data_IF_858383424841
#
_entry.id   IF_858383424841
#
_cell.length_a   1.000
_cell.length_b   1.000
_cell.length_c   1.000
_cell.angle_alpha   90.00
_cell.angle_beta   90.00
_cell.angle_gamma   90.00
#
_symmetry.space_group_name_H-M   'P 1'
#
loop_
_entity.id
_entity.type
_entity.pdbx_description
1 polymer ?
#
# COMPACT_ATOMS: atom_id res chain seq x y z
N UNK A 1 1.22 30.49 -4.15
CA UNK A 1 1.57 28.96 -4.64
C UNK A 1 0.07 27.87 -4.06
N UNK A 2 -0.43 27.32 -5.00
CA UNK A 2 -1.63 26.43 -4.40
C UNK A 2 -1.48 25.19 -3.37
N UNK A 3 -2.31 25.84 -2.36
CA UNK A 3 -1.84 24.48 -1.40
C UNK A 3 -2.11 22.78 -1.77
N UNK A 4 -3.24 22.64 -2.42
CA UNK A 4 -3.46 21.49 -3.03
C UNK A 4 -2.30 20.59 -3.78
N UNK A 5 -1.66 21.44 -4.51
CA UNK A 5 -0.61 21.14 -5.46
C UNK A 5 0.46 20.51 -4.87
N UNK A 6 0.54 21.85 -4.01
CA UNK A 6 1.86 21.36 -2.62
C UNK A 6 1.88 20.10 -2.02
N UNK A 7 0.59 19.78 -1.78
CA UNK A 7 0.28 18.63 -0.80
C UNK A 7 0.54 17.41 -1.67
N UNK A 8 -0.31 17.07 -3.03
CA UNK A 8 -0.08 15.89 -4.06
C UNK A 8 1.02 15.69 -4.22
N UNK A 9 2.47 16.75 -4.65
CA UNK A 9 3.23 16.71 -4.60
C UNK A 9 3.87 15.78 -3.74
N UNK A 10 3.97 16.07 -2.16
CA UNK A 10 4.27 15.13 -1.16
C UNK A 10 4.10 14.64 -0.76
N UNK A 11 3.15 13.74 -0.93
CA UNK A 11 2.37 12.44 -1.08
C UNK A 11 2.81 11.66 -1.87
N UNK A 12 2.90 12.39 -3.11
CA UNK A 12 3.66 11.58 -3.91
C UNK A 12 5.38 11.11 -3.86
N UNK A 13 5.92 12.17 -3.35
CA UNK A 13 7.43 11.93 -2.95
C UNK A 13 7.61 10.98 -1.78
N UNK A 14 6.42 10.47 -0.79
CA UNK A 14 6.62 9.43 0.07
C UNK A 14 5.86 8.34 -0.26
N UNK A 15 5.62 7.88 -1.97
CA UNK A 15 5.35 7.03 -2.55
C UNK A 15 6.40 5.74 -2.24
N UNK A 16 7.59 6.55 -2.42
CA UNK A 16 9.18 5.65 -2.59
C UNK A 16 9.21 4.89 -1.17
N UNK A 17 8.94 5.65 -0.08
CA UNK A 17 9.32 4.77 1.63
C UNK A 17 7.99 3.56 1.36
N UNK A 18 7.05 4.31 1.24
CA UNK A 18 5.59 3.46 0.89
C UNK A 18 6.43 1.89 0.32
N UNK A 19 6.05 2.13 -0.97
CA UNK A 19 6.91 0.77 -1.64
C UNK A 19 7.70 0.09 -0.61
N UNK A 20 8.89 0.85 -0.42
CA UNK A 20 10.05 0.00 0.08
C UNK A 20 9.83 -0.57 1.26
N UNK A 21 8.53 -0.22 2.41
CA UNK A 21 8.13 -0.75 3.52
C UNK A 21 7.47 -1.90 3.08
N UNK A 22 6.14 -1.80 1.80
CA UNK A 22 5.62 -2.93 1.34
C UNK A 22 6.77 -4.16 0.89
N UNK A 23 7.93 -4.04 0.43
CA UNK A 23 8.80 -4.78 -0.15
C UNK A 23 9.78 -5.26 0.63
N UNK A 24 9.73 -4.77 1.66
CA UNK A 24 11.06 -5.42 2.81
C UNK A 24 10.20 -6.31 3.54
N UNK A 25 8.75 -5.82 3.93
CA UNK A 25 7.67 -7.47 4.31
C UNK A 25 7.71 -8.62 3.77
N UNK A 26 7.42 -8.41 2.24
CA UNK A 26 7.72 -9.35 1.33
C UNK A 26 8.89 -10.36 1.30
N UNK A 27 10.15 -8.98 1.50
CA UNK A 27 11.29 -9.63 1.72
C UNK A 27 11.82 -10.61 3.17
N UNK A 28 11.38 -10.12 3.84
CA UNK A 28 11.34 -10.67 5.56
C UNK A 28 10.12 -11.72 5.41
N UNK A 29 9.68 -11.88 4.80
CA UNK A 29 8.49 -12.76 4.54
C UNK A 29 9.04 -14.17 3.88
N UNK A 30 10.21 -14.24 2.96
CA UNK A 30 10.13 -15.01 2.22
C UNK A 30 9.97 -15.06 0.57
N UNK A 31 9.13 -13.83 0.41
CA UNK A 31 8.49 -13.63 -0.51
C UNK A 31 8.73 -12.67 -1.39
N UNK A 32 10.16 -12.11 -0.98
CA UNK A 32 10.88 -11.35 -2.02
C UNK A 32 10.99 -11.46 -3.29
N UNK A 33 11.05 -12.67 -3.92
CA UNK A 33 10.91 -12.87 -5.66
C UNK A 33 9.50 -12.17 -5.86
N UNK A 34 8.62 -12.16 -5.13
CA UNK A 34 7.28 -11.00 -5.67
C UNK A 34 7.19 -9.83 -5.41
N UNK A 35 8.30 -9.23 -5.76
CA UNK A 35 8.30 -7.41 -4.81
C UNK A 35 8.31 -6.92 -6.34
N UNK A 36 8.36 -7.47 -7.68
CA UNK A 36 8.33 -6.54 -9.08
C UNK A 36 6.61 -7.26 -9.38
N UNK A 37 5.64 -7.31 -8.61
CA UNK A 37 4.21 -7.40 -8.21
C UNK A 37 4.03 -6.14 -8.16
N UNK A 38 4.66 -5.72 -7.26
CA UNK A 38 4.21 -4.31 -6.80
C UNK A 38 4.82 -3.46 -6.73
N UNK A 39 3.79 -2.49 -8.22
CA UNK A 39 4.75 -1.17 -8.90
C UNK A 39 5.07 -0.29 -8.26
N UNK A 40 6.47 0.65 -8.89
CA UNK A 40 6.29 2.15 -7.61
C UNK A 40 5.60 2.91 -7.72
N UNK A 41 5.22 3.18 -8.85
CA UNK A 41 3.81 4.26 -9.28
C UNK A 41 2.13 3.42 -9.36
N UNK A 42 1.63 4.63 -9.06
CA UNK A 42 -0.23 4.14 -9.02
C UNK A 42 -0.29 4.28 -10.33
N UNK A 43 -1.53 4.13 -10.80
CA UNK A 43 -2.21 3.55 -11.68
C UNK A 43 -3.46 4.45 -11.50
N UNK A 44 -3.34 5.37 -10.95
CA UNK A 44 -4.51 6.16 -10.23
C UNK A 44 -4.18 7.12 -9.19
N UNK A 45 -4.32 8.16 -9.17
CA UNK A 45 -4.62 8.88 -7.53
C UNK A 45 -5.29 10.49 -7.73
N UNK A 46 -5.97 10.65 -6.61
CA UNK A 46 -6.77 12.10 -6.81
C UNK A 46 -6.70 12.16 -4.73
N UNK A 47 -6.54 13.99 -5.01
CA UNK A 47 -6.32 14.87 -3.60
C UNK A 47 -8.28 14.51 -3.38
N UNK A 48 -8.66 13.96 -2.12
CA UNK A 48 -10.34 14.04 -1.56
C UNK A 48 -9.81 14.55 -0.62
N UNK A 49 -11.28 15.75 -0.25
CA UNK A 49 -11.71 16.54 0.65
C UNK A 49 -12.64 15.70 1.65
N UNK A 50 -12.97 15.72 2.69
CA UNK A 50 -13.90 15.23 3.46
C UNK A 50 -14.80 16.12 4.16
N UNK A 51 -15.70 15.55 3.63
CA UNK A 51 -17.27 16.79 3.36
C UNK A 51 -17.30 16.93 4.96
N UNK A 52 -16.83 16.46 5.97
CA UNK A 52 -17.71 16.60 7.37
C UNK A 52 -16.50 17.65 8.21
N UNK A 53 -15.19 17.48 8.06
CA UNK A 53 -14.30 18.44 8.34
C UNK A 53 -13.31 19.47 7.57
N UNK A 54 -13.45 18.98 6.33
CA UNK A 54 -12.38 19.61 5.43
C UNK A 54 -11.38 19.58 4.95
N UNK A 55 -10.92 18.17 5.72
CA UNK A 55 -9.42 17.38 5.80
C UNK A 55 -9.14 17.01 4.27
N UNK A 56 -8.25 17.21 3.92
CA UNK A 56 -7.17 16.65 2.59
C UNK A 56 -6.26 15.31 3.06
N UNK A 57 -6.99 14.27 1.98
CA UNK A 57 -6.63 13.07 1.86
C UNK A 57 -6.18 12.88 0.64
N UNK A 58 -4.70 12.33 0.59
CA UNK A 58 -4.35 11.87 -0.60
C UNK A 58 -5.00 10.07 -1.18
N UNK A 59 -5.63 9.91 -2.21
CA UNK A 59 -6.26 8.58 -2.41
C UNK A 59 -5.63 8.30 -4.05
N UNK A 60 -4.76 6.84 -3.78
CA UNK A 60 -4.52 6.27 -4.94
C UNK A 60 -4.43 4.80 -4.93
N UNK A 61 -4.16 4.61 -6.14
CA UNK A 61 -4.61 2.96 -6.46
C UNK A 61 -3.96 2.22 -7.52
N UNK A 62 -2.91 0.87 -7.40
CA UNK A 62 -2.75 0.04 -8.09
C UNK A 62 -3.16 -0.43 -9.00
N UNK A 63 -3.51 -0.61 -10.29
CA UNK A 63 -4.25 -1.50 -10.70
C UNK A 63 -3.45 -2.66 -11.96
N UNK A 64 -4.29 -3.90 -12.76
CA UNK A 64 -3.69 -4.53 -13.37
C UNK A 64 -3.98 -3.93 -14.61
N UNK A 65 -3.12 -4.62 -16.21
CA UNK A 65 -3.74 -3.96 -17.14
C UNK A 65 -5.31 -3.99 -17.28
N UNK A 66 -6.07 -5.27 -16.76
CA UNK A 66 -7.61 -5.09 -17.46
C UNK A 66 -7.94 -4.27 -16.48
N UNK A 67 -7.64 -3.35 -15.52
CA UNK A 67 -8.32 -2.31 -14.77
C UNK A 67 -8.42 -2.73 -13.34
N UNK A 68 -8.45 -4.04 -12.85
CA UNK A 68 -8.93 -4.95 -11.31
C UNK A 68 -7.77 -3.88 -10.38
N UNK A 69 -8.13 -3.77 -9.63
CA UNK A 69 -7.50 -2.81 -8.19
C UNK A 69 -6.88 -3.95 -7.86
N UNK A 70 -5.38 -3.59 -7.32
CA UNK A 70 -4.74 -4.59 -6.99
C UNK A 70 -4.09 -4.31 -5.13
N UNK A 71 -4.29 -3.06 -5.25
CA UNK A 71 -3.77 -2.14 -3.74
C UNK A 71 -4.50 -0.96 -3.38
N UNK A 72 -4.06 -0.55 -2.74
CA UNK A 72 -4.58 1.37 -2.39
C UNK A 72 -3.59 2.20 -1.37
N UNK A 73 -3.30 3.09 -1.52
CA UNK A 73 -2.84 3.90 -0.39
C UNK A 73 -3.64 4.94 -0.63
N UNK A 74 -3.24 5.73 1.10
CA UNK A 74 -4.01 6.57 1.35
C UNK A 74 -3.22 7.44 2.42
N UNK A 75 -3.07 8.55 2.19
CA UNK A 75 -2.29 9.63 3.19
C UNK A 75 -3.10 10.78 3.33
N UNK A 76 -4.03 10.94 4.95
CA UNK A 76 -4.54 11.88 5.55
C UNK A 76 -3.46 13.16 5.40
N UNK A 77 -4.34 14.06 5.81
CA UNK A 77 -4.04 15.19 5.43
C UNK A 77 -2.56 15.68 6.93
N UNK A 78 -2.88 14.90 8.27
CA UNK A 78 -2.16 14.88 9.15
C UNK A 78 -1.02 13.66 8.70
N UNK A 79 -0.61 13.42 7.69
CA UNK A 79 0.76 12.20 6.99
C UNK A 79 0.37 11.14 7.11
N UNK A 80 -0.71 10.66 8.39
CA UNK A 80 -0.92 9.38 8.44
C UNK A 80 -1.28 8.22 7.25
N UNK A 81 -0.65 7.17 7.22
CA UNK A 81 -0.30 6.37 5.95
C UNK A 81 -1.41 5.17 6.14
N UNK A 82 -2.08 4.78 5.47
CA UNK A 82 -2.32 3.57 5.10
C UNK A 82 -2.06 2.91 3.56
N UNK A 83 -1.44 1.82 3.71
CA UNK A 83 -1.59 1.92 2.30
C UNK A 83 -1.32 -0.51 2.35
N UNK A 84 -2.06 -0.73 0.88
CA UNK A 84 -2.03 -2.54 1.21
C UNK A 84 -1.66 -2.87 -0.54
N UNK A 85 -1.61 -4.05 -1.03
CA UNK A 85 -1.32 -4.85 -2.10
C UNK A 85 -1.37 -6.06 -1.77
N UNK A 86 -2.36 -6.68 -2.70
CA UNK A 86 -2.66 -8.10 -3.27
C UNK A 86 -1.63 -8.85 -3.73
N UNK A 87 -1.27 -9.94 -2.98
CA UNK A 87 -0.14 -10.59 -3.25
C UNK A 87 -0.61 -12.17 -3.58
N UNK A 88 -1.71 -12.48 -2.63
CA UNK A 88 -2.49 -13.57 -3.10
C UNK A 88 -1.65 -15.14 -3.61
N UNK A 89 -1.18 -15.68 -2.54
CA UNK A 89 0.07 -17.08 -2.78
C UNK A 89 -0.15 -17.55 -1.42
N UNK A 90 0.15 -18.95 -1.47
CA UNK A 90 0.58 -19.86 -0.16
C UNK A 90 1.72 -19.72 0.72
N UNK A 91 1.34 -19.32 1.93
CA UNK A 91 2.65 -19.20 2.81
C UNK A 91 4.05 -19.74 2.73
N UNK A 92 4.81 -19.15 2.23
CA UNK A 92 6.34 -20.29 1.82
C UNK A 92 6.92 -21.40 2.60
N UNK A 93 6.77 -21.08 4.11
CA UNK A 93 6.70 -21.71 4.96
C UNK A 93 6.22 -22.50 5.60
N UNK A 94 4.51 -22.05 5.77
CA UNK A 94 3.49 -22.27 6.79
C UNK A 94 2.75 -22.91 5.82
N UNK A 95 2.30 -24.07 5.50
CA UNK A 95 1.39 -24.31 4.73
C UNK A 95 -0.60 -23.74 5.07
N UNK A 96 -0.51 -23.66 6.17
CA UNK A 96 -1.23 -23.93 7.32
C UNK A 96 -2.27 -22.02 6.98
N UNK A 97 -1.35 -21.29 6.28
CA UNK A 97 -1.75 -19.85 6.24
C UNK A 97 -1.83 -19.68 4.33
N UNK A 98 -2.18 -18.85 3.92
CA UNK A 98 -2.62 -18.03 2.46
C UNK A 98 -2.08 -16.78 2.82
N UNK A 99 -1.35 -15.55 2.01
CA UNK A 99 -0.82 -14.75 2.29
C UNK A 99 -1.80 -13.83 0.84
N UNK A 100 -2.64 -13.11 1.75
CA UNK A 100 -4.19 -12.03 0.69
C UNK A 100 -3.50 -11.32 0.10
N UNK A 101 -2.63 -10.23 0.96
CA UNK A 101 -1.79 -9.28 1.02
C UNK A 101 -0.51 -8.88 1.88
N UNK A 102 0.10 -7.49 1.69
CA UNK A 102 0.57 -7.00 2.20
C UNK A 102 0.01 -5.23 2.54
N UNK A 103 0.37 -4.98 4.12
CA UNK A 103 -0.24 -3.72 4.61
C UNK A 103 0.97 -3.14 4.80
N UNK A 104 0.66 -1.80 4.53
CA UNK A 104 1.79 -0.70 5.64
C UNK A 104 1.19 0.62 5.91
N UNK A 105 1.47 0.59 7.90
CA UNK A 105 0.74 1.90 8.32
C UNK A 105 1.54 2.77 9.27
N UNK A 106 1.65 4.19 9.04
CA UNK A 106 2.28 4.73 10.38
C UNK A 106 2.24 6.37 9.74
N UNK A 107 3.50 6.71 9.57
CA UNK A 107 3.77 8.10 8.55
C UNK A 107 5.04 7.63 8.37
N UNK A 108 5.36 8.66 6.95
CA UNK A 108 6.71 8.49 6.19
C UNK A 108 7.65 8.57 6.70
N UNK A 109 8.21 8.65 8.19
CA UNK A 109 9.05 8.60 8.39
C UNK A 109 9.07 7.18 9.62
N UNK A 110 8.31 7.07 9.54
CA UNK A 110 7.67 5.48 10.66
C UNK A 110 6.91 4.71 10.14
N UNK A 111 7.02 3.87 9.65
CA UNK A 111 6.34 2.97 8.39
C UNK A 111 6.26 1.46 9.20
N UNK A 112 5.66 0.66 9.59
CA UNK A 112 5.24 -0.79 10.01
C UNK A 112 4.49 -1.36 9.03
N UNK A 113 5.12 -2.66 8.69
CA UNK A 113 4.67 -3.83 7.99
C UNK A 113 4.11 -4.80 8.29
N UNK A 114 3.25 -5.62 7.74
CA UNK A 114 2.63 -7.01 7.78
C UNK A 114 2.07 -7.57 6.67
N UNK A 115 1.82 -8.74 6.81
CA UNK A 115 1.41 -9.61 5.94
C UNK A 115 -0.32 -9.83 6.47
N UNK A 116 -1.11 -10.18 5.52
CA UNK A 116 -2.30 -9.89 5.81
C UNK A 116 -2.95 -11.50 4.77
N UNK A 117 -2.91 -12.50 6.55
CA UNK A 117 -2.84 -13.90 6.46
C UNK A 117 -4.56 -14.59 6.58
N UNK A 118 -4.88 -15.16 5.60
CA UNK A 118 -5.89 -16.38 6.09
C UNK A 118 -6.07 -17.65 6.02
N UNK A 119 -6.49 -18.26 6.87
CA UNK A 119 -6.06 -20.01 6.29
C UNK A 119 -6.36 -20.48 5.53
N UNK A 120 -5.20 -21.33 5.14
CA UNK A 120 -5.23 -22.11 3.75
C UNK A 120 -6.52 -23.21 3.62
N UNK A 121 -6.95 -23.54 2.63
CA UNK A 121 -8.43 -23.47 2.48
C UNK A 121 -7.98 -25.44 2.34
N UNK A 122 -7.85 -26.85 3.94
CA UNK A 122 -7.69 -27.85 3.58
C UNK A 122 -6.06 -28.01 4.55
N UNK A 123 -5.69 -27.84 5.86
CA UNK A 123 -4.76 -27.34 6.37
C UNK A 123 -5.12 -28.00 7.46
#
# INVERSE_FOLDING_TARGET
>A
MNTTASREQAALASLEQIHAALVAELERAGLGHLQNRIPPQLSSHQMQTDPFDGSQSFAGEWRNAAGTKLGSVLIHQGGQVFAEFDVLVPHPTDGRWFVEGVTTWGTAQQLKSELKLLPALGA
#
